data_IF_879935292473
#
_entry.id   IF_879935292473
#
_cell.length_a   1.000
_cell.length_b   1.000
_cell.length_c   1.000
_cell.angle_alpha   90.00
_cell.angle_beta   90.00
_cell.angle_gamma   90.00
#
_symmetry.space_group_name_H-M   'P 1'
#
loop_
_entity.id
_entity.type
_entity.pdbx_description
1 polymer ?
#
# COMPACT_ATOMS: atom_id res chain seq x y z
N UNK A 1 42.74 -31.08 -40.39
CA UNK A 1 42.79 -29.68 -39.21
C UNK A 1 41.99 -29.60 -39.18
N UNK A 2 41.20 -29.99 -37.49
CA UNK A 2 39.88 -30.10 -36.99
C UNK A 2 39.67 -28.52 -36.24
N UNK A 3 39.34 -27.73 -37.35
CA UNK A 3 38.40 -26.34 -35.94
C UNK A 3 37.44 -26.86 -35.10
N UNK A 4 37.92 -27.29 -34.36
CA UNK A 4 36.54 -27.19 -33.50
C UNK A 4 36.60 -25.36 -32.82
N UNK A 5 34.89 -25.65 -33.70
CA UNK A 5 34.36 -24.36 -33.45
C UNK A 5 33.65 -24.75 -31.91
N UNK A 6 34.21 -23.89 -30.76
CA UNK A 6 33.80 -23.25 -29.59
C UNK A 6 32.45 -22.46 -30.06
N UNK A 7 31.38 -23.02 -30.15
CA UNK A 7 30.54 -22.95 -30.03
C UNK A 7 30.35 -22.41 -28.85
N UNK A 8 30.53 -21.05 -28.15
CA UNK A 8 29.87 -20.74 -27.44
C UNK A 8 28.97 -20.32 -26.83
N UNK A 9 28.20 -21.16 -26.47
CA UNK A 9 26.47 -21.51 -25.78
C UNK A 9 26.88 -20.29 -24.69
N UNK A 10 26.87 -19.34 -25.34
CA UNK A 10 26.30 -17.93 -24.13
C UNK A 10 24.96 -18.88 -23.73
N UNK A 11 24.92 -19.64 -22.25
CA UNK A 11 24.41 -19.78 -21.75
C UNK A 11 23.60 -18.30 -20.70
N UNK A 12 22.65 -17.31 -21.30
CA UNK A 12 21.92 -16.39 -21.09
C UNK A 12 21.49 -17.33 -19.93
N UNK A 13 22.17 -17.64 -18.48
CA UNK A 13 21.46 -17.56 -17.42
C UNK A 13 21.23 -16.40 -17.50
N UNK A 14 19.70 -15.88 -17.73
CA UNK A 14 18.76 -14.56 -17.62
C UNK A 14 19.06 -14.72 -16.19
N UNK A 15 19.50 -14.18 -15.39
CA UNK A 15 19.22 -13.99 -13.79
C UNK A 15 18.00 -13.51 -14.42
N UNK A 16 17.17 -14.30 -13.56
CA UNK A 16 15.69 -13.48 -13.19
C UNK A 16 16.17 -13.19 -12.42
N UNK A 17 16.76 -11.78 -12.53
CA UNK A 17 16.30 -10.69 -11.63
C UNK A 17 15.24 -10.83 -11.49
N UNK A 18 14.52 -10.92 -10.13
CA UNK A 18 13.55 -11.27 -9.30
C UNK A 18 13.73 -9.40 -9.11
N UNK A 19 13.06 -8.67 -9.96
CA UNK A 19 12.64 -7.42 -10.51
C UNK A 19 11.87 -7.46 -9.04
N UNK A 20 12.80 -6.12 -8.41
CA UNK A 20 12.24 -6.15 -7.09
C UNK A 20 10.71 -5.33 -7.38
N UNK A 21 9.63 -6.00 -6.92
CA UNK A 21 8.30 -5.54 -7.45
C UNK A 21 8.60 -3.75 -7.58
N UNK A 22 8.66 -3.36 -8.75
CA UNK A 22 8.64 -1.92 -9.05
C UNK A 22 8.11 -1.45 -7.91
N UNK A 23 8.38 -0.55 -7.10
CA UNK A 23 7.55 0.21 -5.90
C UNK A 23 6.71 0.88 -7.19
N UNK A 24 5.21 0.55 -7.49
CA UNK A 24 4.25 0.86 -8.14
C UNK A 24 4.25 2.03 -7.40
N UNK A 25 4.01 2.94 -7.82
CA UNK A 25 3.96 4.39 -7.11
C UNK A 25 2.26 4.44 -6.27
N UNK A 26 2.92 3.77 -4.45
CA UNK A 26 1.65 3.75 -4.43
C UNK A 26 1.00 4.94 -3.33
N UNK A 27 1.29 5.92 -4.33
CA UNK A 27 0.85 7.20 -4.13
C UNK A 27 -0.46 7.12 -4.89
N UNK A 28 -1.70 7.50 -4.69
CA UNK A 28 -2.93 7.63 -5.87
C UNK A 28 -3.38 8.80 -5.60
N UNK A 29 -3.72 9.35 -6.48
CA UNK A 29 -4.90 10.70 -6.30
C UNK A 29 -6.17 10.37 -5.99
N UNK A 30 -6.71 11.21 -5.28
CA UNK A 30 -7.83 11.47 -4.81
C UNK A 30 -8.72 10.47 -5.71
N UNK A 31 -8.79 11.00 -6.89
CA UNK A 31 -9.63 10.60 -7.91
C UNK A 31 -9.57 8.96 -8.38
N UNK A 32 -8.06 8.26 -8.89
CA UNK A 32 -7.32 6.98 -8.71
C UNK A 32 -7.93 6.73 -7.93
N UNK A 33 -7.58 6.70 -6.04
CA UNK A 33 -8.23 5.89 -5.17
C UNK A 33 -9.35 5.78 -5.12
N UNK A 34 -9.99 6.78 -5.15
CA UNK A 34 -11.61 6.19 -4.84
C UNK A 34 -12.09 5.47 -6.06
N UNK A 35 -11.64 6.05 -7.27
CA UNK A 35 -12.15 5.02 -8.38
C UNK A 35 -11.99 3.95 -8.33
N UNK A 36 -10.84 3.34 -7.92
CA UNK A 36 -10.25 1.86 -7.31
C UNK A 36 -11.15 1.26 -6.14
N UNK A 37 -11.56 1.77 -5.46
CA UNK A 37 -12.63 1.41 -4.26
C UNK A 37 -13.90 1.01 -4.84
N UNK A 38 -14.22 1.67 -5.74
CA UNK A 38 -15.55 1.11 -6.29
C UNK A 38 -15.20 0.13 -7.40
N UNK A 39 -13.71 -0.16 -8.20
CA UNK A 39 -13.71 -0.94 -8.89
C UNK A 39 -13.58 -2.34 -7.59
N UNK A 40 -12.91 -2.37 -6.88
CA UNK A 40 -12.23 -3.47 -6.06
C UNK A 40 -13.15 -3.38 -4.66
N UNK A 41 -14.66 -4.04 -4.37
CA UNK A 41 -15.37 -3.31 -3.16
C UNK A 41 -14.96 -4.32 -1.99
N UNK A 42 -14.16 -5.14 -2.39
CA UNK A 42 -13.89 -6.40 -1.03
C UNK A 42 -11.86 -5.69 -0.67
N UNK A 43 -11.81 -4.41 -0.95
CA UNK A 43 -10.68 -3.87 -0.76
C UNK A 43 -10.82 -3.13 0.76
N UNK A 44 -9.87 -3.01 2.00
CA UNK A 44 -9.98 -2.03 2.59
C UNK A 44 -9.62 -0.84 2.59
N UNK A 45 -10.24 0.05 3.35
CA UNK A 45 -10.08 1.22 3.51
C UNK A 45 -9.31 1.35 5.11
N UNK A 46 -8.21 1.72 5.26
CA UNK A 46 -7.48 2.03 6.77
C UNK A 46 -7.16 3.33 7.01
N UNK A 47 -7.62 3.94 7.99
CA UNK A 47 -7.23 5.19 8.38
C UNK A 47 -6.20 5.19 9.60
N UNK A 48 -4.92 5.73 9.60
CA UNK A 48 -3.97 5.40 10.40
C UNK A 48 -3.63 6.65 11.43
N UNK A 49 -4.31 7.71 11.32
CA UNK A 49 -4.51 8.41 12.42
C UNK A 49 -4.97 8.22 13.44
N UNK A 50 -4.62 8.68 14.47
CA UNK A 50 -5.19 8.91 16.20
C UNK A 50 -7.00 8.40 16.28
N UNK A 51 -7.44 7.59 16.79
CA UNK A 51 -8.77 7.50 17.10
C UNK A 51 -9.31 8.74 17.44
N UNK A 52 -9.14 9.37 18.21
CA UNK A 52 -9.61 10.75 18.26
C UNK A 52 -9.91 11.64 17.21
N UNK A 53 -8.91 11.48 16.12
CA UNK A 53 -9.22 12.00 14.72
C UNK A 53 -10.08 11.28 13.61
N UNK A 54 -10.12 10.05 14.21
CA UNK A 54 -11.15 9.13 13.49
C UNK A 54 -12.26 9.44 14.29
N UNK A 55 -12.72 9.56 15.08
CA UNK A 55 -13.99 10.14 15.99
C UNK A 55 -14.74 11.42 15.22
N UNK A 56 -13.62 12.21 15.09
CA UNK A 56 -13.97 13.63 14.47
C UNK A 56 -14.90 13.59 13.03
N UNK A 57 -14.51 12.51 12.28
CA UNK A 57 -14.77 12.08 10.97
C UNK A 57 -13.64 11.32 10.64
N UNK A 58 -14.28 10.56 9.52
CA UNK A 58 -13.67 9.49 8.71
C UNK A 58 -14.30 8.78 7.17
N UNK A 59 -13.31 8.20 6.77
CA UNK A 59 -14.16 7.85 5.17
C UNK A 59 -15.24 6.28 5.69
N UNK A 60 -16.51 6.57 4.95
CA UNK A 60 -17.14 5.35 5.94
C UNK A 60 -16.69 3.57 5.56
N UNK A 61 -16.71 3.04 6.67
CA UNK A 61 -16.15 1.81 6.20
C UNK A 61 -14.46 1.60 6.79
N UNK A 62 -13.91 2.45 7.10
CA UNK A 62 -12.59 2.88 7.03
C UNK A 62 -12.46 1.98 8.79
N UNK A 63 -11.40 1.19 8.35
CA UNK A 63 -10.67 0.48 9.97
C UNK A 63 -9.67 1.62 10.38
N UNK A 64 -9.75 1.99 11.89
CA UNK A 64 -9.04 2.55 12.19
C UNK A 64 -7.87 2.14 13.20
N UNK A 65 -6.29 1.65 12.39
CA UNK A 65 -4.85 1.60 13.17
C UNK A 65 -4.22 2.72 13.45
N UNK A 66 -4.20 3.55 14.49
CA UNK A 66 -3.19 4.80 14.77
C UNK A 66 -1.53 4.82 14.73
N UNK A 67 -0.79 4.75 13.71
CA UNK A 67 0.58 4.62 12.86
C UNK A 67 1.05 4.98 14.47
N UNK A 68 0.86 5.97 15.60
CA UNK A 68 1.79 6.63 16.36
C UNK A 68 1.72 5.45 17.68
N UNK A 69 1.12 4.47 17.91
CA UNK A 69 1.49 3.51 18.65
C UNK A 69 2.52 2.59 18.51
N UNK A 70 3.40 2.98 17.41
CA UNK A 70 4.76 2.00 17.48
C UNK A 70 4.63 0.77 17.52
N UNK A 71 5.15 0.19 17.91
CA UNK A 71 5.01 -1.62 18.24
C UNK A 71 3.31 -2.29 18.36
N UNK A 72 2.25 -1.05 18.42
CA UNK A 72 0.96 -1.71 18.46
C UNK A 72 0.50 -1.40 17.65
N UNK A 73 1.13 -0.67 16.63
CA UNK A 73 0.82 -0.49 15.47
C UNK A 73 0.67 -1.40 14.40
N UNK A 74 2.49 -2.03 14.81
CA UNK A 74 2.82 -3.68 14.13
C UNK A 74 2.01 -4.43 13.99
N UNK A 75 1.89 -4.56 15.94
CA UNK A 75 0.59 -5.98 16.20
C UNK A 75 -0.20 -5.54 15.20
N UNK A 76 -1.09 -4.82 15.35
CA UNK A 76 -2.42 -4.87 14.75
C UNK A 76 -2.27 -4.81 13.12
N UNK A 77 -1.38 -4.42 12.54
CA UNK A 77 -1.22 -4.86 11.10
C UNK A 77 -0.86 -6.24 10.93
N UNK A 78 -0.05 -7.16 11.99
CA UNK A 78 0.12 -8.36 11.26
C UNK A 78 -0.74 -9.13 11.64
N UNK A 79 -2.20 -8.42 11.99
CA UNK A 79 -3.22 -9.54 12.31
C UNK A 79 -4.23 -9.63 11.05
N UNK A 80 -4.01 -8.58 9.97
CA UNK A 80 -4.67 -8.21 9.02
C UNK A 80 -4.14 -9.58 7.84
N UNK A 81 -4.84 -9.95 7.08
CA UNK A 81 -4.65 -10.62 5.47
C UNK A 81 -4.32 -9.80 4.77
N UNK A 82 -2.66 -10.00 4.53
CA UNK A 82 -1.91 -9.67 3.48
C UNK A 82 -1.84 -9.71 2.29
N UNK A 83 -3.18 -10.65 1.87
CA UNK A 83 -3.64 -10.73 0.49
C UNK A 83 -4.46 -9.63 -0.10
N UNK A 84 -5.11 -9.37 0.75
CA UNK A 84 -6.27 -8.10 0.50
C UNK A 84 -5.04 -6.66 0.05
N UNK A 85 -6.02 -6.12 -0.67
CA UNK A 85 -5.74 -4.51 -1.10
C UNK A 85 -6.22 -3.69 0.05
N UNK A 86 -5.48 -2.87 0.31
CA UNK A 86 -5.53 -1.72 1.53
C UNK A 86 -5.78 -0.40 1.02
N UNK A 87 -6.49 0.99 1.27
CA UNK A 87 -6.40 2.07 0.67
C UNK A 87 -5.84 2.89 2.20
N UNK A 88 -4.99 3.38 2.35
CA UNK A 88 -4.69 3.63 3.23
C UNK A 88 -5.07 5.01 3.06
N UNK A 89 -5.05 5.99 4.41
CA UNK A 89 -5.08 7.45 4.48
C UNK A 89 -4.50 7.93 5.82
N UNK A 90 -3.98 8.98 5.36
CA UNK A 90 -4.51 9.92 6.97
C UNK A 90 -4.84 11.06 6.93
N UNK A 91 -4.00 12.22 7.66
CA UNK A 91 -4.61 13.36 7.45
C UNK A 91 -4.43 14.37 6.45
N UNK A 92 -2.58 14.29 5.88
CA UNK A 92 -2.52 14.95 5.04
C UNK A 92 -1.42 13.76 3.53
N UNK A 93 -1.85 12.92 3.74
CA UNK A 93 -0.73 11.95 3.03
C UNK A 93 0.36 11.07 3.99
N UNK A 94 1.70 12.13 5.23
CA UNK A 94 2.69 11.53 5.34
C UNK A 94 2.77 10.40 6.50
N UNK A 95 1.34 10.16 7.42
CA UNK A 95 1.48 9.17 7.97
C UNK A 95 1.34 7.55 7.10
N UNK A 96 0.05 8.13 6.13
CA UNK A 96 0.15 7.05 5.31
C UNK A 96 0.99 6.54 4.58
N UNK A 97 1.73 7.78 4.04
CA UNK A 97 3.02 7.14 2.94
C UNK A 97 3.92 5.83 3.85
N UNK A 98 4.43 6.57 5.11
CA UNK A 98 5.07 5.62 6.31
C UNK A 98 4.20 4.78 6.64
N UNK A 99 3.06 4.43 6.75
CA UNK A 99 2.09 2.86 6.77
C UNK A 99 2.12 2.35 5.51
N UNK A 100 2.20 2.59 4.37
CA UNK A 100 2.28 2.17 3.23
C UNK A 100 3.45 1.25 2.81
N UNK A 101 4.77 2.13 3.29
CA UNK A 101 5.93 1.76 3.46
C UNK A 101 6.16 0.23 4.35
N UNK A 102 5.68 0.05 5.58
CA UNK A 102 6.04 -0.62 6.62
C UNK A 102 5.25 -2.06 6.34
N UNK A 103 3.89 -1.54 5.87
CA UNK A 103 3.04 -3.38 5.40
C UNK A 103 3.61 -3.35 4.41
N UNK A 104 4.33 -3.05 3.09
CA UNK A 104 5.03 -3.57 2.05
C UNK A 104 6.42 -4.30 2.89
N UNK A 105 7.22 -3.84 3.75
CA UNK A 105 7.97 -4.40 4.15
C UNK A 105 7.58 -5.76 4.75
N UNK A 106 6.47 -5.52 5.48
CA UNK A 106 5.57 -6.71 6.08
C UNK A 106 4.97 -8.17 5.41
N UNK A 107 5.28 -7.47 3.97
CA UNK A 107 4.82 -8.30 2.92
C UNK A 107 3.24 -8.30 2.25
N UNK A 108 2.81 -7.10 2.94
CA UNK A 108 1.79 -6.81 2.30
C UNK A 108 1.88 -6.43 0.63
N UNK A 109 0.71 -7.22 -0.27
CA UNK A 109 0.80 -7.49 -1.94
C UNK A 109 0.03 -6.24 -2.47
N UNK A 110 -0.87 -5.45 -1.55
CA UNK A 110 -1.29 -4.21 -2.36
C UNK A 110 -1.74 -3.73 -1.34
N UNK A 111 -0.72 -1.99 -1.24
CA UNK A 111 -1.03 -1.05 -0.49
C UNK A 111 -1.19 0.08 -1.43
N UNK A 112 -1.74 1.32 -0.83
CA UNK A 112 -2.10 2.30 -1.68
C UNK A 112 -2.13 3.79 -1.20
N UNK A 113 -1.97 4.45 -0.93
CA UNK A 113 -1.73 5.79 -0.39
C UNK A 113 -2.67 6.95 -1.04
N UNK A 114 -3.50 7.67 0.12
CA UNK A 114 -4.25 8.65 -0.76
C UNK A 114 -3.11 9.75 -0.33
N UNK A 115 -3.03 10.32 -1.80
CA UNK A 115 -2.18 11.81 -1.56
C UNK A 115 -3.58 12.89 -1.14
N UNK A 116 -2.55 13.96 -0.22
CA UNK A 116 -3.45 14.69 0.33
C UNK A 116 -4.35 14.43 1.58
N UNK A 117 -4.52 13.00 1.19
CA UNK A 117 -4.99 12.47 3.36
C UNK A 117 -6.97 13.06 2.96
N UNK A 118 -7.51 13.20 4.36
CA UNK A 118 -8.49 13.53 4.16
C UNK A 118 -8.70 14.75 4.20
N UNK A 119 -7.58 15.72 4.64
CA UNK A 119 -8.05 17.15 3.98
C UNK A 119 -8.29 17.32 2.61
N UNK A 120 -8.09 16.89 1.88
CA UNK A 120 -8.16 16.77 0.17
C UNK A 120 -9.18 16.07 -0.26
N UNK A 121 -9.84 15.47 0.46
CA UNK A 121 -11.02 14.23 0.67
C UNK A 121 -12.43 15.21 -0.12
N UNK A 122 -12.89 15.23 -1.01
CA UNK A 122 -13.87 15.54 -1.54
C UNK A 122 -15.13 14.62 -1.11
N UNK A 123 -15.22 13.07 -0.83
CA UNK A 123 -16.14 12.07 -0.66
C UNK A 123 -16.75 12.33 0.22
N UNK A 124 -17.75 11.31 0.47
CA UNK A 124 -18.49 10.95 1.78
C UNK A 124 -17.53 10.93 3.10
N UNK A 125 -17.67 11.56 4.33
CA UNK A 125 -17.30 11.30 5.63
C UNK A 125 -18.50 10.82 7.05
N UNK A 126 -18.70 10.03 7.79
CA UNK A 126 -18.82 10.09 8.76
C UNK A 126 -18.45 9.69 10.15
N UNK A 127 -19.28 9.90 10.95
CA UNK A 127 -18.67 10.21 12.12
C UNK A 127 -18.89 8.90 13.18
#
# INVERSE_FOLDING_TARGET
MWKKSLSIVLLFIGCMYLQPKQNRMSDLSQNDWANALVDHPEAIVLDVRTQEEFDEGHIPKALNIDLRLGPGFLDAINTLDKSKSYYVYCRSGARSAQAVQIMRDLGFSETYNLIGGILEWKGETVE
#
